data_IF_167004543789
#
_entry.id   IF_167004543789
#
_cell.length_a   1.000
_cell.length_b   1.000
_cell.length_c   1.000
_cell.angle_alpha   90.00
_cell.angle_beta   90.00
_cell.angle_gamma   90.00
#
_symmetry.space_group_name_H-M   'P 1'
#
loop_
_entity.id
_entity.type
_entity.pdbx_description
1 polymer ?
#
# COMPACT_ATOMS: atom_id res chain seq x y z
N UNK A 1 19.71 11.01 45.39
CA UNK A 1 19.66 12.73 44.49
C UNK A 1 18.37 12.62 43.68
N UNK A 2 17.38 13.89 44.47
CA UNK A 2 16.09 13.88 43.87
C UNK A 2 16.31 14.13 41.85
N UNK A 3 15.55 13.12 41.32
CA UNK A 3 15.71 13.53 40.07
C UNK A 3 15.02 14.83 39.13
N UNK A 4 13.89 15.44 39.98
CA UNK A 4 13.78 16.72 39.86
C UNK A 4 15.13 17.66 39.52
N UNK A 5 16.18 17.45 40.99
CA UNK A 5 16.87 18.47 40.79
C UNK A 5 18.01 18.42 39.54
N UNK A 6 18.34 16.87 39.14
CA UNK A 6 19.03 16.13 37.94
C UNK A 6 18.80 17.41 36.52
N UNK A 7 16.87 17.12 36.26
CA UNK A 7 16.36 17.63 35.50
C UNK A 7 16.88 19.50 35.24
N UNK A 8 16.66 19.67 36.42
CA UNK A 8 16.76 21.18 36.52
C UNK A 8 18.24 21.88 36.14
N UNK A 9 19.28 20.87 36.57
CA UNK A 9 20.52 21.10 36.67
C UNK A 9 21.18 20.78 34.85
N UNK A 10 20.29 19.69 34.16
CA UNK A 10 20.23 19.82 32.63
C UNK A 10 19.93 20.27 32.21
N UNK A 11 18.80 21.33 32.44
CA UNK A 11 17.73 22.27 31.61
C UNK A 11 19.03 23.54 31.72
N UNK A 12 19.17 23.70 32.40
CA UNK A 12 20.26 25.20 33.11
C UNK A 12 21.50 24.95 32.67
N UNK A 13 22.10 23.83 32.26
CA UNK A 13 23.60 23.71 31.73
C UNK A 13 22.91 23.50 30.14
N UNK A 14 21.71 23.30 29.47
CA UNK A 14 21.60 22.89 27.82
C UNK A 14 21.62 24.76 27.69
N UNK A 15 20.80 25.30 28.68
CA UNK A 15 20.51 26.94 28.49
C UNK A 15 21.98 27.79 28.45
N UNK A 16 22.98 27.37 28.93
CA UNK A 16 24.05 28.13 28.89
C UNK A 16 25.16 27.84 27.50
N UNK A 17 24.67 26.99 26.80
CA UNK A 17 25.38 26.90 25.43
C UNK A 17 24.61 26.64 24.73
N UNK A 18 23.78 27.57 24.09
CA UNK A 18 22.50 27.46 23.07
C UNK A 18 22.74 27.04 22.01
N UNK A 19 23.51 27.70 21.56
CA UNK A 19 24.38 27.37 19.88
C UNK A 19 24.28 25.84 20.22
N UNK A 20 25.52 25.81 20.99
CA UNK A 20 26.23 24.29 20.42
C UNK A 20 25.06 22.91 21.03
N UNK A 21 24.23 23.25 21.95
CA UNK A 21 22.87 22.16 21.70
C UNK A 21 22.36 22.39 21.16
N UNK A 22 21.96 23.38 20.26
CA UNK A 22 21.01 23.40 19.19
C UNK A 22 21.76 22.53 18.15
N UNK A 23 22.51 22.64 17.85
CA UNK A 23 23.58 22.09 16.64
C UNK A 23 23.56 20.77 17.08
N UNK A 24 23.72 20.63 18.45
CA UNK A 24 23.51 18.45 18.84
C UNK A 24 22.39 18.38 18.21
N UNK A 25 21.29 19.11 18.90
CA UNK A 25 19.57 18.61 19.09
C UNK A 25 19.06 18.18 17.11
N UNK A 26 19.94 19.51 16.58
CA UNK A 26 19.53 19.42 15.05
C UNK A 26 19.88 17.74 14.44
N UNK A 27 20.85 17.21 14.97
CA UNK A 27 21.31 15.89 14.36
C UNK A 27 19.78 14.59 14.31
N UNK A 28 19.59 14.93 15.64
CA UNK A 28 18.89 14.20 16.11
C UNK A 28 17.30 14.28 15.99
N UNK A 29 17.17 15.90 16.03
CA UNK A 29 15.75 15.74 15.25
C UNK A 29 15.35 16.10 13.95
N UNK A 30 16.66 16.18 12.98
CA UNK A 30 16.38 15.32 11.75
C UNK A 30 16.59 13.55 11.35
N UNK A 31 17.39 13.00 12.16
CA UNK A 31 17.61 11.90 12.11
C UNK A 31 15.78 11.31 12.41
N UNK A 32 15.42 11.88 13.77
CA UNK A 32 14.08 11.04 14.18
C UNK A 32 12.63 11.60 13.35
N UNK A 33 12.88 13.05 12.38
CA UNK A 33 11.80 13.07 11.83
C UNK A 33 11.90 12.62 10.37
N UNK A 34 13.32 12.14 10.15
CA UNK A 34 13.53 11.73 8.42
C UNK A 34 13.32 9.87 8.84
N UNK A 35 13.12 9.40 9.72
CA UNK A 35 12.90 8.13 10.19
C UNK A 35 11.39 7.91 10.08
N UNK A 36 10.79 8.96 11.33
CA UNK A 36 9.27 9.40 11.36
C UNK A 36 8.66 9.43 9.58
N UNK A 37 9.00 10.12 9.14
CA UNK A 37 8.49 10.44 7.69
C UNK A 37 8.55 9.91 6.36
N UNK A 38 10.00 9.19 6.54
CA UNK A 38 10.24 7.80 5.63
C UNK A 38 9.35 6.57 5.67
N UNK A 39 9.02 6.30 7.34
CA UNK A 39 8.29 4.95 7.36
C UNK A 39 6.52 5.39 6.84
N UNK A 40 6.36 6.33 7.49
CA UNK A 40 5.05 6.80 7.21
C UNK A 40 4.58 7.21 6.11
N UNK A 41 5.39 7.47 5.05
CA UNK A 41 5.48 7.75 3.79
C UNK A 41 5.11 5.78 2.96
N UNK A 42 6.51 5.23 3.20
CA UNK A 42 6.12 3.77 3.31
C UNK A 42 4.76 3.06 3.67
N UNK A 43 4.14 3.27 4.46
CA UNK A 43 3.40 2.78 5.11
C UNK A 43 1.77 3.30 4.24
N UNK A 44 2.00 4.50 4.28
CA UNK A 44 0.61 5.02 3.53
C UNK A 44 0.76 4.97 1.90
N UNK A 45 1.93 4.31 1.01
CA UNK A 45 1.99 4.03 -0.26
C UNK A 45 1.97 2.07 -0.36
N UNK A 46 2.09 1.77 0.84
CA UNK A 46 1.54 0.22 1.22
C UNK A 46 -0.26 0.24 0.94
N UNK A 47 -0.38 1.18 2.17
CA UNK A 47 -2.31 1.52 2.31
C UNK A 47 -2.76 1.74 0.72
N UNK A 48 -2.19 2.34 0.28
CA UNK A 48 -2.80 2.96 -1.42
C UNK A 48 -2.27 2.06 -2.48
N UNK A 49 -1.39 1.14 -1.91
CA UNK A 49 -1.40 -0.14 -3.06
C UNK A 49 -2.53 -1.61 -2.44
N UNK A 50 -2.82 -1.30 -1.08
CA UNK A 50 -3.59 -2.24 -0.42
C UNK A 50 -5.33 -1.76 -1.37
N UNK A 51 -5.37 -0.66 -1.09
CA UNK A 51 -6.53 0.04 -1.80
C UNK A 51 -6.92 -0.26 -3.52
N UNK A 52 -5.91 0.15 -3.65
CA UNK A 52 -5.87 -0.21 -5.55
C UNK A 52 -6.34 -1.59 -5.53
N UNK A 53 -5.73 -2.26 -5.38
CA UNK A 53 -5.32 -3.73 -5.32
C UNK A 53 -7.49 -4.30 -4.90
N UNK A 54 -7.78 -3.70 -3.58
CA UNK A 54 -9.17 -4.19 -2.82
C UNK A 54 -10.10 -3.39 -3.98
N UNK A 55 -9.84 -2.62 -4.51
CA UNK A 55 -10.82 -1.96 -5.82
C UNK A 55 -10.90 -2.45 -6.96
N UNK A 56 -9.77 -3.82 -7.18
CA UNK A 56 -9.95 -4.91 -8.47
C UNK A 56 -10.51 -6.19 -7.97
N UNK A 57 -11.11 -6.53 -6.81
CA UNK A 57 -11.88 -7.32 -6.11
C UNK A 57 -10.69 -7.78 -5.35
N UNK A 58 -11.61 -7.95 -4.09
CA UNK A 58 -10.66 -8.93 -3.12
C UNK A 58 -10.61 -10.14 -3.62
N UNK A 59 -9.79 -10.95 -3.54
CA UNK A 59 -9.73 -12.60 -4.17
C UNK A 59 -10.38 -12.95 -5.34
N UNK A 60 -9.51 -12.11 -6.51
CA UNK A 60 -10.19 -12.35 -7.49
C UNK A 60 -9.34 -13.12 -8.18
N UNK A 61 -9.73 -14.53 -8.56
CA UNK A 61 -8.93 -15.37 -9.55
C UNK A 61 -9.39 -15.32 -10.76
N UNK A 62 -8.27 -14.85 -12.05
CA UNK A 62 -8.39 -15.00 -13.20
C UNK A 62 -8.14 -16.03 -14.03
N UNK A 63 -8.74 -16.98 -14.53
CA UNK A 63 -8.60 -17.88 -15.44
C UNK A 63 -8.69 -17.07 -17.17
N UNK A 64 -7.38 -17.76 -17.41
CA UNK A 64 -7.22 -17.30 -18.59
C UNK A 64 -6.72 -18.20 -19.50
N UNK A 65 -6.79 -18.26 -21.27
CA UNK A 65 -6.76 -18.99 -22.08
C UNK A 65 -4.62 -19.15 -22.18
N UNK A 66 -4.19 -20.66 -22.02
CA UNK A 66 -2.54 -20.81 -21.83
C UNK A 66 -2.32 -20.76 -23.21
N UNK A 67 -0.78 -21.36 -23.18
CA UNK A 67 -0.03 -21.29 -24.89
C UNK A 67 -0.87 -22.52 -25.35
N UNK A 68 -0.91 -22.39 -26.74
CA UNK A 68 -0.90 -24.02 -27.46
C UNK A 68 0.01 -24.22 -28.22
N UNK A 69 0.06 -25.79 -28.33
CA UNK A 69 1.10 -26.56 -28.86
C UNK A 69 0.42 -27.73 -29.62
N UNK A 70 0.23 -27.58 -30.95
CA UNK A 70 -0.39 -28.46 -31.60
C UNK A 70 0.20 -28.70 -33.21
N UNK A 71 1.01 -29.98 -33.04
CA UNK A 71 1.35 -30.89 -34.29
C UNK A 71 2.66 -29.84 -34.75
N UNK A 72 3.31 -29.87 -32.99
CA UNK A 72 4.59 -28.82 -33.69
C UNK A 72 4.96 -27.56 -33.60
N UNK A 73 3.37 -26.78 -33.63
CA UNK A 73 3.33 -25.13 -33.92
C UNK A 73 2.56 -25.11 -32.36
N UNK A 74 3.92 -24.25 -32.10
CA UNK A 74 3.21 -23.52 -30.55
C UNK A 74 3.18 -21.83 -30.81
N UNK A 75 2.03 -21.79 -30.68
CA UNK A 75 1.27 -20.35 -30.40
C UNK A 75 1.45 -19.84 -28.84
N UNK A 76 0.86 -18.31 -29.22
CA UNK A 76 1.64 -17.47 -27.40
C UNK A 76 0.09 -17.73 -26.75
N UNK A 77 0.17 -17.26 -25.56
CA UNK A 77 -1.19 -16.93 -24.86
C UNK A 77 -2.61 -16.63 -25.45
N UNK A 78 -3.13 -17.28 -25.53
CA UNK A 78 -4.63 -16.84 -26.20
C UNK A 78 -4.93 -16.88 -27.55
N UNK A 79 -3.86 -17.89 -28.51
CA UNK A 79 -3.86 -18.35 -29.48
C UNK A 79 -4.73 -19.40 -29.86
N UNK A 80 -5.04 -20.05 -29.00
CA UNK A 80 -5.66 -21.23 -29.12
C UNK A 80 -7.27 -20.81 -28.05
N UNK A 81 -7.82 -20.54 -27.71
CA UNK A 81 -8.81 -20.21 -27.10
C UNK A 81 -10.10 -21.75 -26.91
N UNK A 82 -10.19 -22.72 -26.03
CA UNK A 82 -11.24 -23.40 -25.73
C UNK A 82 -12.93 -23.04 -24.79
N UNK A 83 -12.50 -21.93 -23.98
CA UNK A 83 -13.45 -22.04 -22.98
C UNK A 83 -14.58 -21.62 -23.60
N UNK A 84 -15.86 -22.44 -22.97
CA UNK A 84 -17.19 -22.49 -23.19
C UNK A 84 -17.81 -21.43 -22.32
N UNK A 85 -19.12 -21.53 -22.24
CA UNK A 85 -20.32 -21.27 -21.37
C UNK A 85 -20.26 -23.08 -21.03
N UNK A 86 -19.66 -23.68 -21.23
CA UNK A 86 -20.33 -24.92 -20.40
C UNK A 86 -19.20 -24.90 -19.26
N UNK A 87 -18.03 -24.48 -19.54
CA UNK A 87 -16.89 -24.58 -18.70
C UNK A 87 -17.39 -23.49 -17.14
N UNK A 88 -17.92 -22.50 -17.44
CA UNK A 88 -18.15 -21.24 -16.29
C UNK A 88 -19.56 -22.32 -15.55
N UNK A 89 -20.62 -22.85 -16.16
CA UNK A 89 -21.58 -23.67 -15.96
C UNK A 89 -20.94 -24.41 -14.73
N UNK A 90 -19.83 -25.13 -15.30
CA UNK A 90 -19.40 -26.43 -14.39
C UNK A 90 -18.83 -26.05 -12.89
N UNK A 91 -18.01 -24.74 -13.83
CA UNK A 91 -17.15 -24.19 -12.35
C UNK A 91 -18.53 -23.78 -11.43
N UNK A 92 -19.31 -23.48 -11.81
CA UNK A 92 -20.66 -22.98 -10.87
C UNK A 92 -21.17 -23.80 -10.65
N UNK A 93 -21.50 -25.21 -10.60
CA UNK A 93 -22.23 -26.14 -9.89
C UNK A 93 -21.22 -26.82 -9.17
N UNK A 94 -19.74 -27.04 -9.46
CA UNK A 94 -19.21 -27.79 -8.72
C UNK A 94 -18.21 -27.32 -7.62
N UNK A 95 -17.85 -26.44 -7.86
CA UNK A 95 -16.92 -25.73 -6.86
C UNK A 95 -17.84 -24.91 -5.34
N UNK A 96 -16.97 -25.75 -4.65
CA UNK A 96 -17.41 -24.96 -3.08
C UNK A 96 -16.60 -24.23 -2.81
N UNK A 97 -15.79 -23.77 -3.15
CA UNK A 97 -14.46 -22.83 -2.47
C UNK A 97 -14.94 -21.70 -2.90
N UNK A 98 -15.75 -21.28 -3.75
CA UNK A 98 -16.10 -19.74 -4.73
C UNK A 98 -17.32 -18.86 -4.19
N UNK A 99 -17.55 -17.86 -4.45
CA UNK A 99 -17.97 -16.68 -3.49
C UNK A 99 -19.37 -16.41 -5.00
N UNK A 100 -18.82 -16.42 -6.62
CA UNK A 100 -19.38 -16.08 -7.45
C UNK A 100 -18.37 -16.40 -8.34
N UNK A 101 -18.88 -16.69 -10.02
CA UNK A 101 -18.01 -17.02 -11.15
C UNK A 101 -18.91 -15.94 -12.38
N UNK A 102 -18.23 -15.37 -13.21
CA UNK A 102 -18.26 -14.44 -14.43
C UNK A 102 -17.48 -15.10 -15.32
N UNK A 103 -17.99 -15.30 -16.79
CA UNK A 103 -17.24 -15.23 -17.99
C UNK A 103 -17.17 -13.30 -18.29
N UNK A 104 -15.81 -13.62 -18.94
CA UNK A 104 -15.56 -12.00 -19.12
C UNK A 104 -15.69 -12.72 -20.94
N UNK A 105 -16.81 -11.74 -21.55
CA UNK A 105 -16.68 -11.75 -22.96
C UNK A 105 -16.26 -10.03 -23.50
N UNK A 106 -15.08 -10.23 -24.24
CA UNK A 106 -14.76 -8.80 -24.62
C UNK A 106 -15.06 -8.40 -25.70
N UNK A 107 -15.81 -7.47 -26.78
CA UNK A 107 -16.07 -6.57 -27.63
C UNK A 107 -15.52 -5.15 -27.63
N UNK A 108 -15.90 -4.85 -28.86
CA UNK A 108 -15.51 -3.50 -28.71
C UNK A 108 -15.94 -2.45 -30.22
N UNK A 109 -16.39 -0.96 -29.66
CA UNK A 109 -16.83 -0.62 -31.51
C UNK A 109 -17.26 0.40 -30.76
N UNK A 110 -18.06 1.86 -31.62
CA UNK A 110 -18.79 2.70 -31.57
C UNK A 110 -19.99 2.47 -31.19
N UNK A 111 -20.33 3.25 -30.19
CA UNK A 111 -21.33 2.91 -29.36
C UNK A 111 -22.34 4.73 -29.57
N UNK A 112 -23.08 4.98 -29.91
CA UNK A 112 -24.09 6.03 -30.31
C UNK A 112 -25.93 6.18 -29.40
N UNK A 113 -25.73 7.06 -28.65
CA UNK A 113 -26.51 7.56 -27.88
C UNK A 113 -26.71 9.11 -27.82
N UNK A 114 -27.78 9.44 -26.84
CA UNK A 114 -27.84 10.88 -26.88
C UNK A 114 -27.58 11.39 -27.86
N UNK A 115 -27.14 12.54 -27.76
CA UNK A 115 -26.39 13.98 -28.32
C UNK A 115 -25.19 13.43 -29.24
N UNK A 116 -24.69 12.14 -29.12
CA UNK A 116 -23.13 11.86 -29.20
C UNK A 116 -22.98 10.32 -29.85
N UNK A 117 -21.44 10.24 -29.53
CA UNK A 117 -20.40 9.40 -30.04
C UNK A 117 -19.63 8.46 -29.07
N UNK A 118 -19.48 7.68 -28.89
CA UNK A 118 -18.41 7.29 -27.67
C UNK A 118 -17.80 5.63 -28.61
N UNK A 119 -15.77 5.98 -28.46
CA UNK A 119 -15.63 4.31 -28.32
C UNK A 119 -15.11 3.81 -27.68
N UNK A 120 -15.85 2.37 -27.04
CA UNK A 120 -15.74 2.10 -25.91
C UNK A 120 -15.40 0.35 -25.95
N UNK A 121 -14.92 -0.19 -24.80
CA UNK A 121 -14.90 -1.67 -24.49
C UNK A 121 -16.60 -2.03 -23.80
N UNK A 122 -16.59 -3.01 -25.09
CA UNK A 122 -18.20 -3.64 -24.09
C UNK A 122 -17.98 -5.01 -23.45
N UNK A 123 -18.43 -5.49 -22.02
CA UNK A 123 -17.96 -6.16 -21.66
C UNK A 123 -19.62 -7.59 -20.97
N UNK A 124 -19.35 -8.46 -21.84
CA UNK A 124 -20.63 -9.45 -21.50
C UNK A 124 -20.15 -10.45 -20.32
N UNK A 125 -20.74 -10.52 -19.04
CA UNK A 125 -20.32 -10.73 -17.93
C UNK A 125 -21.66 -11.58 -17.01
N UNK A 126 -21.64 -12.13 -16.34
CA UNK A 126 -22.38 -12.85 -15.37
C UNK A 126 -23.24 -11.71 -14.65
N UNK A 127 -24.46 -11.83 -13.27
CA UNK A 127 -24.88 -10.98 -12.41
C UNK A 127 -23.74 -10.84 -11.45
N UNK A 128 -23.19 -11.77 -11.02
CA UNK A 128 -21.79 -12.07 -10.21
C UNK A 128 -20.80 -11.20 -10.41
N UNK A 129 -20.60 -10.63 -11.32
CA UNK A 129 -19.97 -9.92 -11.75
C UNK A 129 -19.48 -8.70 -11.18
N UNK A 130 -20.63 -7.67 -10.66
CA UNK A 130 -20.70 -6.65 -9.53
C UNK A 130 -19.80 -7.23 -8.14
N UNK A 131 -20.07 -8.66 -7.92
CA UNK A 131 -19.98 -8.85 -6.45
C UNK A 131 -18.31 -9.29 -6.79
N UNK A 132 -17.96 -9.90 -7.53
CA UNK A 132 -16.70 -10.27 -7.84
C UNK A 132 -15.34 -9.02 -7.75
N UNK A 133 -15.80 -8.19 -8.24
CA UNK A 133 -15.40 -7.21 -8.63
C UNK A 133 -15.39 -6.10 -7.67
N UNK A 134 -16.31 -5.90 -6.79
CA UNK A 134 -16.55 -5.51 -5.59
C UNK A 134 -16.81 -3.89 -5.99
N UNK A 135 -17.81 -4.15 -7.25
CA UNK A 135 -18.47 -2.56 -8.24
C UNK A 135 -19.90 -2.48 -7.65
N UNK A 136 -19.91 -1.03 -7.03
CA UNK A 136 -21.17 -0.51 -6.90
C UNK A 136 -21.78 0.06 -8.12
N UNK A 137 -23.32 0.03 -7.82
CA UNK A 137 -23.93 0.87 -8.79
C UNK A 137 -23.98 2.68 -8.55
N UNK A 138 -23.96 3.61 -9.40
CA UNK A 138 -24.42 4.35 -9.43
C UNK A 138 -25.66 4.96 -8.98
N UNK A 139 -26.20 4.14 -10.36
CA UNK A 139 -28.22 4.20 -10.38
C UNK A 139 -28.60 3.24 -10.64
N UNK A 140 -29.75 3.16 -10.82
CA UNK A 140 -30.52 1.74 -11.60
C UNK A 140 -30.13 1.15 -11.11
N UNK A 141 -31.14 -0.28 -11.76
CA UNK A 141 -30.55 -2.12 -11.24
C UNK A 141 -29.36 -2.70 -12.45
N UNK A 142 -29.32 -3.74 -11.91
CA UNK A 142 -27.73 -4.79 -12.71
C UNK A 142 -28.79 -5.60 -12.85
N UNK A 143 -28.51 -6.22 -14.21
CA UNK A 143 -29.02 -7.28 -14.60
C UNK A 143 -29.09 -8.33 -14.41
N UNK A 144 -30.40 -9.68 -14.31
CA UNK A 144 -30.20 -10.28 -13.75
C UNK A 144 -29.98 -11.56 -14.54
N UNK A 145 -29.69 -13.09 -13.99
CA UNK A 145 -29.89 -14.50 -14.15
C UNK A 145 -30.56 -14.42 -15.81
N UNK A 146 -32.05 -14.06 -15.45
CA UNK A 146 -32.79 -13.86 -16.61
C UNK A 146 -32.61 -13.47 -17.65
N UNK A 147 -32.23 -12.51 -17.50
CA UNK A 147 -31.92 -11.68 -18.73
C UNK A 147 -30.49 -11.90 -19.30
N UNK A 148 -29.53 -12.96 -18.86
CA UNK A 148 -28.51 -13.91 -19.31
C UNK A 148 -29.28 -14.49 -20.05
N UNK A 149 -30.40 -15.09 -20.09
CA UNK A 149 -31.01 -16.96 -20.20
C UNK A 149 -31.55 -16.24 -20.86
N UNK A 150 -32.58 -14.95 -21.24
CA UNK A 150 -33.38 -14.54 -22.54
C UNK A 150 -31.91 -13.84 -23.60
N UNK A 151 -31.60 -13.55 -23.41
CA UNK A 151 -30.37 -13.10 -23.89
C UNK A 151 -30.81 -11.39 -24.07
N UNK A 152 -31.13 -11.24 -23.08
CA UNK A 152 -31.83 -9.54 -23.24
C UNK A 152 -30.76 -8.55 -23.55
N UNK A 153 -30.97 -7.22 -24.45
CA UNK A 153 -30.47 -6.31 -24.72
C UNK A 153 -30.45 -5.34 -24.14
N UNK A 154 -29.88 -5.17 -22.82
CA UNK A 154 -30.13 -4.65 -21.60
C UNK A 154 -28.45 -4.18 -21.36
N UNK A 155 -28.49 -2.76 -20.92
CA UNK A 155 -26.57 -2.59 -20.90
C UNK A 155 -26.53 -1.77 -19.33
N UNK A 156 -25.54 -1.68 -18.85
CA UNK A 156 -25.06 -0.37 -17.65
C UNK A 156 -23.94 0.25 -18.51
N UNK A 157 -24.18 1.38 -18.16
CA UNK A 157 -22.81 1.90 -18.24
C UNK A 157 -22.00 2.38 -17.75
N UNK A 158 -20.30 2.77 -17.62
CA UNK A 158 -20.08 3.31 -16.83
C UNK A 158 -20.01 4.63 -16.69
N UNK A 159 -18.99 5.19 -15.74
CA UNK A 159 -19.72 7.10 -15.32
C UNK A 159 -18.98 7.79 -17.05
N UNK A 160 -17.78 7.41 -17.40
CA UNK A 160 -17.36 8.45 -18.30
C UNK A 160 -17.79 7.96 -19.36
N UNK A 161 -18.58 6.44 -19.87
CA UNK A 161 -19.70 6.89 -21.15
C UNK A 161 -20.94 7.45 -20.61
N UNK A 162 -21.25 7.06 -19.77
CA UNK A 162 -22.31 7.94 -19.43
C UNK A 162 -22.64 9.20 -19.26
N UNK A 163 -21.21 9.98 -19.00
CA UNK A 163 -21.20 11.36 -19.19
C UNK A 163 -20.70 11.54 -20.27
N UNK A 164 -19.72 11.46 -21.46
CA UNK A 164 -19.86 11.37 -22.64
C UNK A 164 -21.14 11.71 -23.42
N UNK A 165 -21.83 10.00 -23.63
CA UNK A 165 -23.17 10.08 -24.22
C UNK A 165 -24.37 10.91 -23.48
N UNK A 166 -24.44 11.59 -22.56
CA UNK A 166 -25.77 11.81 -21.61
C UNK A 166 -25.21 12.92 -20.94
N UNK A 167 -24.12 13.85 -20.90
CA UNK A 167 -24.07 15.36 -20.31
C UNK A 167 -25.02 15.78 -19.64
N UNK A 168 -25.99 16.00 -19.57
CA UNK A 168 -27.23 16.79 -19.62
C UNK A 168 -28.57 15.95 -19.31
N UNK A 169 -28.50 14.33 -19.77
CA UNK A 169 -30.08 14.11 -19.59
C UNK A 169 -29.43 13.02 -18.90
N UNK A 170 -30.68 12.22 -17.84
CA UNK A 170 -30.27 10.71 -17.29
C UNK A 170 -30.50 9.56 -18.56
N UNK A 171 -29.27 8.77 -18.36
CA UNK A 171 -29.36 7.46 -19.61
C UNK A 171 -30.28 6.53 -19.11
N UNK A 172 -30.72 6.27 -17.72
CA UNK A 172 -31.65 5.30 -17.47
C UNK A 172 -32.76 5.24 -18.55
N UNK A 173 -33.31 4.09 -19.05
CA UNK A 173 -33.91 3.58 -20.00
C UNK A 173 -34.02 4.29 -21.21
N UNK A 174 -32.99 4.99 -21.59
CA UNK A 174 -32.95 5.35 -22.82
C UNK A 174 -32.24 4.14 -23.61
N UNK A 175 -32.27 4.15 -24.94
CA UNK A 175 -31.89 3.28 -25.92
C UNK A 175 -29.85 3.67 -26.15
N UNK A 176 -29.24 2.93 -26.33
CA UNK A 176 -27.60 3.14 -26.81
C UNK A 176 -27.51 2.12 -27.98
N UNK A 177 -27.19 2.35 -29.51
CA UNK A 177 -26.75 1.75 -30.43
C UNK A 177 -25.86 0.88 -30.24
N UNK A 178 -25.48 -0.19 -29.60
CA UNK A 178 -24.28 -0.53 -29.73
C UNK A 178 -23.93 -1.25 -31.33
N UNK A 179 -22.71 -0.78 -31.64
CA UNK A 179 -22.55 -0.88 -33.42
C UNK A 179 -24.10 -1.22 -34.11
N UNK A 180 -24.73 -2.27 -34.58
CA UNK A 180 -26.16 -1.98 -35.14
C UNK A 180 -27.19 -2.65 -34.23
N UNK A 181 -26.81 -2.95 -32.96
CA UNK A 181 -27.55 -3.67 -32.39
C UNK A 181 -28.59 -2.24 -30.56
N UNK A 182 -29.62 -2.16 -30.83
CA UNK A 182 -29.87 -1.42 -29.95
C UNK A 182 -29.57 -1.93 -28.19
N UNK A 183 -29.49 -1.83 -27.64
CA UNK A 183 -29.46 -1.79 -26.08
C UNK A 183 -30.38 -0.69 -25.13
N UNK A 184 -31.01 -1.36 -24.16
CA UNK A 184 -31.58 -0.35 -23.24
C UNK A 184 -30.46 0.10 -21.47
N UNK A 185 -30.28 0.94 -21.51
CA UNK A 185 -29.87 1.21 -20.33
C UNK A 185 -30.31 1.07 -18.95
N UNK A 186 -30.00 0.18 -17.83
CA UNK A 186 -31.11 -0.15 -17.17
C UNK A 186 -29.75 0.44 -15.80
N UNK A 187 -28.91 0.64 -15.70
CA UNK A 187 -28.24 1.31 -14.77
C UNK A 187 -26.65 2.40 -14.95
N UNK A 188 -25.86 2.72 -13.94
CA UNK A 188 -24.60 3.63 -14.41
C UNK A 188 -23.78 2.88 -12.99
N UNK A 189 -22.49 2.62 -13.43
CA UNK A 189 -21.42 1.92 -12.65
C UNK A 189 -21.14 3.62 -11.79
N UNK A 190 -21.02 3.02 -10.58
CA UNK A 190 -20.18 4.03 -9.85
C UNK A 190 -18.82 4.35 -10.05
N UNK A 191 -18.12 5.33 -9.94
CA UNK A 191 -16.90 5.95 -10.56
C UNK A 191 -15.82 5.09 -9.46
N UNK A 192 -15.04 4.14 -10.16
CA UNK A 192 -13.94 3.58 -9.54
C UNK A 192 -12.65 4.62 -9.88
N UNK A 193 -12.62 5.41 -10.46
CA UNK A 193 -11.51 6.45 -11.06
C UNK A 193 -10.05 5.82 -12.18
N UNK A 194 -9.19 6.31 -12.72
CA UNK A 194 -8.19 5.73 -13.40
C UNK A 194 -7.30 5.27 -12.56
N UNK A 195 -7.24 4.02 -13.21
CA UNK A 195 -5.64 3.29 -12.96
C UNK A 195 -4.67 4.12 -12.53
N UNK A 196 -3.25 4.22 -12.00
CA UNK A 196 -1.80 4.88 -12.04
C UNK A 196 -1.39 4.82 -13.65
N UNK A 197 -1.80 3.64 -14.48
CA UNK A 197 -1.30 3.73 -15.46
C UNK A 197 -1.92 4.64 -16.58
N UNK A 198 -2.65 5.58 -15.88
CA UNK A 198 -3.95 6.51 -16.98
C UNK A 198 -4.60 5.62 -17.71
N UNK A 199 -5.41 4.42 -17.49
CA UNK A 199 -6.25 3.49 -18.22
C UNK A 199 -7.36 3.89 -17.53
N UNK A 200 -8.46 4.20 -17.70
CA UNK A 200 -9.69 4.58 -16.86
C UNK A 200 -10.49 3.13 -16.64
N UNK A 201 -11.22 2.62 -15.70
CA UNK A 201 -11.60 1.64 -15.50
C UNK A 201 -12.87 2.08 -15.38
N UNK A 202 -13.53 3.72 -15.54
CA UNK A 202 -14.79 3.75 -15.80
C UNK A 202 -15.22 3.77 -17.36
N UNK A 203 -14.81 3.73 -18.36
CA UNK A 203 -14.64 3.91 -20.03
C UNK A 203 -15.33 2.10 -20.20
N UNK A 204 -15.83 1.37 -19.75
CA UNK A 204 -16.54 0.40 -20.35
C UNK A 204 -18.16 0.42 -20.64
N UNK A 205 -18.70 -0.69 -21.09
CA UNK A 205 -20.23 -1.02 -21.16
C UNK A 205 -20.63 -2.45 -20.77
N UNK A 206 -20.93 -3.07 -20.01
CA UNK A 206 -21.35 -3.58 -19.03
C UNK A 206 -22.54 -4.48 -20.00
N UNK A 207 -23.04 -5.84 -20.08
CA UNK A 207 -24.12 -6.54 -21.17
C UNK A 207 -24.14 -7.73 -20.59
N UNK A 208 -25.41 -8.67 -20.64
CA UNK A 208 -24.96 -10.24 -20.27
C UNK A 208 -24.60 -10.63 -21.11
N UNK A 209 -23.33 -11.48 -20.71
CA UNK A 209 -22.67 -12.43 -21.42
C UNK A 209 -23.11 -13.20 -22.27
N UNK A 210 -24.31 -14.05 -22.77
CA UNK A 210 -25.09 -14.70 -23.54
C UNK A 210 -25.24 -13.39 -24.70
N UNK A 211 -25.71 -12.72 -24.65
CA UNK A 211 -25.93 -11.22 -25.40
C UNK A 211 -24.73 -11.00 -26.49
N UNK A 212 -23.66 -10.23 -25.34
CA UNK A 212 -22.40 -9.90 -26.09
C UNK A 212 -21.99 -10.70 -26.78
N UNK A 213 -21.85 -12.22 -26.36
CA UNK A 213 -21.22 -13.28 -27.56
C UNK A 213 -22.20 -13.81 -28.54
N UNK A 214 -23.25 -13.58 -28.64
CA UNK A 214 -24.09 -13.96 -29.55
C UNK A 214 -23.92 -12.37 -30.96
N UNK A 215 -24.35 -11.40 -30.09
CA UNK A 215 -24.90 -10.61 -30.73
C UNK A 215 -23.69 -9.60 -31.52
N UNK A 216 -22.38 -9.60 -30.47
CA UNK A 216 -21.58 -8.74 -30.51
C UNK A 216 -20.48 -9.56 -31.14
N UNK A 217 -19.41 -10.76 -30.44
CA UNK A 217 -18.22 -11.33 -30.67
C UNK A 217 -18.81 -11.83 -31.36
N UNK A 218 -19.74 -12.14 -32.21
CA UNK A 218 -19.71 -13.34 -33.66
C UNK A 218 -19.79 -14.87 -32.92
N UNK A 219 -19.81 -15.32 -31.83
CA UNK A 219 -19.97 -16.25 -31.30
C UNK A 219 -18.62 -17.15 -30.72
N UNK A 220 -17.72 -16.16 -31.07
CA UNK A 220 -15.84 -16.67 -31.06
C UNK A 220 -15.27 -17.08 -29.69
N UNK A 221 -15.22 -16.74 -28.59
CA UNK A 221 -14.73 -17.30 -27.50
C UNK A 221 -14.73 -16.22 -26.51
N UNK A 222 -15.02 -17.10 -24.76
CA UNK A 222 -14.57 -16.26 -23.72
C UNK A 222 -13.31 -15.92 -23.61
N UNK A 223 -13.63 -14.31 -23.40
CA UNK A 223 -11.63 -13.87 -23.13
C UNK A 223 -11.04 -14.51 -22.21
N UNK A 224 -11.40 -14.45 -20.26
CA UNK A 224 -11.52 -15.06 -19.27
C UNK A 224 -12.63 -15.52 -18.75
N UNK A 225 -12.05 -16.22 -17.66
CA UNK A 225 -13.33 -17.10 -17.05
C UNK A 225 -13.05 -15.82 -15.08
N UNK A 226 -13.46 -14.95 -14.50
CA UNK A 226 -13.33 -14.42 -13.45
C UNK A 226 -13.92 -15.04 -12.20
N UNK A 227 -13.54 -15.51 -11.24
CA UNK A 227 -13.54 -16.21 -9.75
C UNK A 227 -13.87 -15.02 -9.00
N UNK A 228 -13.97 -15.09 -7.65
CA UNK A 228 -14.15 -14.25 -6.52
C UNK A 228 -14.15 -16.21 -5.67
N UNK A 229 -13.14 -16.07 -5.01
CA UNK A 229 -12.74 -17.18 -3.74
C UNK A 229 -13.38 -16.46 -2.51
N UNK A 230 -13.88 -17.24 -1.40
CA UNK A 230 -15.23 -17.22 -0.64
C UNK A 230 -13.84 -16.11 0.44
N UNK A 231 -12.69 -16.11 0.07
CA UNK A 231 -11.27 -15.71 1.89
C UNK A 231 -10.37 -15.69 0.91
N UNK A 232 -9.29 -15.02 1.03
CA UNK A 232 -8.02 -14.52 0.67
C UNK A 232 -7.29 -16.40 0.89
N UNK A 233 -7.40 -16.29 2.21
CA UNK A 233 -7.02 -17.38 3.09
C UNK A 233 -7.56 -19.26 1.99
N UNK A 234 -8.14 -18.79 1.43
CA UNK A 234 -8.70 -20.02 0.60
C UNK A 234 -8.25 -20.15 -0.48
N UNK A 235 -7.87 -19.08 -1.41
CA UNK A 235 -7.78 -18.32 -2.75
C UNK A 235 -6.79 -19.69 -3.32
N UNK A 236 -5.58 -20.40 -2.63
CA UNK A 236 -4.80 -21.54 -3.39
C UNK A 236 -5.66 -22.60 -3.20
N UNK A 237 -6.42 -22.94 -2.15
CA UNK A 237 -7.03 -24.29 -2.14
C UNK A 237 -8.32 -24.26 -3.85
N UNK A 238 -8.87 -23.26 -3.60
CA UNK A 238 -9.80 -22.39 -4.72
C UNK A 238 -9.49 -23.07 -5.92
N UNK A 239 -8.08 -22.30 -6.24
CA UNK A 239 -6.83 -22.38 -7.40
C UNK A 239 -7.19 -23.78 -7.69
N UNK A 240 -6.73 -24.81 -6.62
CA UNK A 240 -6.29 -26.02 -7.04
C UNK A 240 -7.62 -26.87 -7.06
N UNK A 241 -9.04 -26.36 -6.62
CA UNK A 241 -10.24 -26.80 -7.12
C UNK A 241 -10.80 -26.62 -8.64
N UNK A 242 -10.54 -24.97 -8.91
CA UNK A 242 -10.87 -24.81 -9.80
C UNK A 242 -10.27 -25.70 -11.38
N UNK A 243 -8.55 -25.83 -10.93
CA UNK A 243 -7.54 -26.35 -12.07
C UNK A 243 -8.02 -27.82 -12.03
N UNK A 244 -8.39 -28.62 -11.09
CA UNK A 244 -9.20 -29.77 -10.82
C UNK A 244 -10.35 -29.74 -12.05
N UNK A 245 -11.70 -28.76 -12.20
CA UNK A 245 -12.65 -28.69 -12.84
C UNK A 245 -12.14 -28.56 -14.02
N UNK A 246 -11.56 -27.70 -14.51
CA UNK A 246 -11.31 -27.14 -15.64
C UNK A 246 -10.15 -27.82 -16.33
N UNK A 247 -9.78 -29.08 -15.66
CA UNK A 247 -8.98 -29.75 -16.17
C UNK A 247 -9.94 -31.22 -17.03
N UNK A 248 -10.58 -31.61 -15.92
CA UNK A 248 -11.96 -32.45 -16.19
C UNK A 248 -13.09 -31.59 -17.24
N UNK A 249 -13.09 -30.48 -17.42
CA UNK A 249 -13.81 -30.20 -18.44
C UNK A 249 -13.48 -30.63 -19.82
N UNK A 250 -12.10 -29.61 -20.09
CA UNK A 250 -11.56 -30.08 -21.06
C UNK A 250 -10.86 -31.75 -21.21
N UNK A 251 -10.89 -33.00 -20.53
CA UNK A 251 -10.54 -33.68 -20.48
C UNK A 251 -9.09 -34.19 -20.72
N UNK A 252 -8.76 -33.30 -19.90
CA UNK A 252 -6.77 -33.33 -20.13
C UNK A 252 -6.38 -34.58 -19.25
N UNK A 253 -5.63 -35.43 -19.70
CA UNK A 253 -5.52 -36.21 -19.18
C UNK A 253 -3.89 -36.23 -18.07
N UNK A 254 -3.52 -37.37 -17.08
CA UNK A 254 -2.24 -36.82 -16.35
C UNK A 254 -1.02 -36.82 -16.90
N UNK A 255 -0.27 -35.47 -16.86
CA UNK A 255 1.06 -35.40 -17.44
C UNK A 255 0.50 -34.27 -18.77
N UNK A 256 -0.26 -34.47 -19.59
CA UNK A 256 -1.00 -33.14 -20.39
C UNK A 256 -0.46 -31.71 -19.69
N UNK A 257 0.25 -30.85 -20.45
CA UNK A 257 0.06 -29.70 -19.96
C UNK A 257 -1.34 -29.12 -19.92
N UNK A 258 -1.58 -27.96 -19.16
CA UNK A 258 -2.41 -27.38 -19.26
C UNK A 258 -2.54 -26.16 -20.00
N UNK A 259 -4.17 -25.98 -20.93
CA UNK A 259 -4.31 -25.32 -21.75
C UNK A 259 -5.21 -23.97 -21.22
N UNK A 260 -4.90 -23.48 -19.96
CA UNK A 260 -5.07 -22.25 -19.20
C UNK A 260 -4.56 -22.33 -18.07
N UNK A 261 -3.86 -20.99 -18.09
CA UNK A 261 -3.52 -20.19 -16.24
C UNK A 261 -4.45 -19.78 -15.95
N UNK A 262 -4.20 -20.27 -14.27
CA UNK A 262 -4.84 -19.65 -13.32
C UNK A 262 -4.34 -18.43 -12.65
N UNK A 263 -4.31 -17.59 -12.36
CA UNK A 263 -3.72 -16.36 -11.77
C UNK A 263 -4.64 -15.77 -10.58
N UNK A 264 -3.98 -15.57 -9.61
CA UNK A 264 -4.49 -14.86 -8.33
C UNK A 264 -3.95 -13.45 -8.49
N UNK A 265 -4.86 -12.46 -8.07
CA UNK A 265 -4.57 -10.69 -7.87
C UNK A 265 -3.62 -10.99 -6.74
N UNK A 266 -3.98 -11.57 -5.31
CA UNK A 266 -3.10 -12.06 -4.23
C UNK A 266 -1.31 -12.06 -4.44
N UNK A 267 -1.01 -12.78 -5.32
CA UNK A 267 0.40 -12.96 -5.88
C UNK A 267 1.17 -11.49 -6.46
N UNK A 268 0.18 -10.66 -6.94
CA UNK A 268 0.69 -9.21 -7.29
C UNK A 268 0.30 -8.16 -6.18
N UNK A 269 -0.28 -8.41 -5.68
CA UNK A 269 -0.46 -8.00 -4.01
C UNK A 269 0.50 -8.14 -3.14
N UNK A 270 0.99 -9.45 -2.54
CA UNK A 270 2.46 -10.22 -1.80
C UNK A 270 3.41 -9.37 -2.50
N UNK A 271 3.23 -9.29 -3.98
CA UNK A 271 5.01 -8.65 -4.85
C UNK A 271 4.82 -7.44 -4.35
N UNK A 272 4.02 -6.73 -4.51
CA UNK A 272 3.88 -5.42 -4.62
C UNK A 272 4.07 -4.61 -3.28
N UNK A 273 3.50 -5.52 -1.90
CA UNK A 273 3.58 -4.89 -0.27
C UNK A 273 5.16 -5.61 -0.16
N UNK A 274 5.87 -6.66 -0.79
CA UNK A 274 7.41 -6.97 -0.29
C UNK A 274 8.18 -5.93 -1.21
N UNK A 275 8.10 -5.01 -2.12
CA UNK A 275 8.67 -4.18 -2.49
C UNK A 275 8.46 -3.10 -1.64
N UNK A 276 7.62 -2.47 -0.81
CA UNK A 276 7.28 -2.08 -0.19
C UNK A 276 7.85 -1.76 0.97
N UNK A 277 7.81 -3.09 1.71
CA UNK A 277 8.29 -2.93 2.67
C UNK A 277 10.53 -3.12 2.41
N UNK A 278 10.40 -3.87 1.74
CA UNK A 278 12.06 -3.57 0.56
C UNK A 278 12.66 -2.33 0.91
N UNK A 279 11.70 -1.27 0.36
CA UNK A 279 12.09 0.33 0.15
C UNK A 279 12.01 0.83 1.62
N UNK A 280 11.18 0.45 2.16
CA UNK A 280 10.55 1.02 3.68
C UNK A 280 11.80 0.39 4.61
N UNK A 281 12.34 -0.87 4.63
CA UNK A 281 13.62 -1.00 5.21
C UNK A 281 15.04 -0.23 4.33
N UNK A 282 14.79 0.34 3.18
CA UNK A 282 15.79 0.57 2.60
C UNK A 282 16.34 2.14 3.29
N UNK A 283 15.01 2.70 3.31
CA UNK A 283 14.96 4.04 3.72
C UNK A 283 14.76 4.07 5.19
N UNK A 284 14.66 3.22 5.93
CA UNK A 284 14.80 3.28 7.57
C UNK A 284 16.45 2.70 7.99
N UNK A 285 16.91 2.11 6.91
CA UNK A 285 18.63 1.87 7.55
C UNK A 285 18.99 3.27 6.88
N UNK A 286 18.71 4.20 6.13
CA UNK A 286 19.54 5.37 5.77
C UNK A 286 19.17 6.54 6.85
N UNK A 287 17.73 6.48 7.16
CA UNK A 287 17.87 7.36 8.77
C UNK A 287 18.70 6.75 9.61
N UNK A 288 18.80 5.54 9.96
CA UNK A 288 19.07 5.23 11.06
C UNK A 288 20.51 5.60 10.79
N UNK A 289 21.27 5.34 9.56
CA UNK A 289 23.14 5.73 9.70
C UNK A 289 23.04 7.71 10.31
N UNK A 290 21.81 8.27 9.80
CA UNK A 290 21.37 9.58 9.96
C UNK A 290 21.35 10.21 11.63
N UNK A 291 20.57 9.25 12.48
CA UNK A 291 20.44 9.07 13.70
C UNK A 291 21.95 8.57 14.35
N UNK A 292 22.64 7.78 13.59
CA UNK A 292 23.89 7.62 14.62
C UNK A 292 24.75 8.70 14.67
N UNK A 293 24.90 9.60 13.19
CA UNK A 293 25.51 10.65 13.06
C UNK A 293 25.24 12.02 13.95
N UNK A 294 23.79 12.06 14.37
CA UNK A 294 23.52 12.59 15.02
C UNK A 294 24.06 12.45 16.63
N UNK A 295 24.09 11.09 16.95
CA UNK A 295 24.56 10.34 18.30
C UNK A 295 26.28 10.79 18.38
N UNK A 296 27.06 10.73 17.08
CA UNK A 296 28.38 10.99 17.80
C UNK A 296 28.55 12.63 17.88
N UNK A 297 27.50 13.13 17.44
CA UNK A 297 27.34 14.88 17.74
C UNK A 297 26.95 15.12 19.58
N UNK A 298 26.27 14.34 19.65
CA UNK A 298 25.90 14.17 21.19
C UNK A 298 27.49 13.73 22.30
N UNK A 299 28.05 12.92 21.79
CA UNK A 299 29.04 12.44 21.96
C UNK A 299 30.61 13.47 22.21
N UNK A 300 30.54 14.03 21.27
CA UNK A 300 31.94 15.08 20.66
C UNK A 300 30.92 16.27 21.81
N UNK A 301 30.30 16.72 21.43
CA UNK A 301 29.72 18.34 22.79
C UNK A 301 30.00 17.98 24.06
N UNK A 302 29.32 16.26 24.44
CA UNK A 302 29.80 15.87 25.59
C UNK A 302 31.51 15.50 26.08
N UNK A 303 32.25 15.38 25.32
CA UNK A 303 33.19 15.24 25.38
C UNK A 303 34.29 16.72 25.90
N UNK A 304 33.46 17.40 25.10
CA UNK A 304 33.82 18.78 25.44
C UNK A 304 33.70 19.44 26.65
N UNK A 305 31.84 19.42 27.04
CA UNK A 305 31.38 19.76 27.88
C UNK A 305 32.68 19.23 29.63
N UNK A 306 32.87 17.76 28.94
CA UNK A 306 33.40 17.49 30.31
C UNK A 306 34.55 18.33 30.56
N UNK A 307 35.25 18.68 29.71
CA UNK A 307 36.84 18.83 29.25
C UNK A 307 36.78 20.60 30.25
N UNK A 308 35.53 21.10 29.86
CA UNK A 308 35.35 22.54 30.12
C UNK A 308 34.89 22.54 31.93
N UNK A 309 34.22 21.69 32.00
CA UNK A 309 34.14 20.98 33.08
C UNK A 309 34.58 20.61 34.40
N UNK A 310 35.86 20.20 33.89
CA UNK A 310 36.67 19.67 34.55
C UNK A 310 37.18 20.23 36.39
N UNK A 311 37.48 20.88 36.34
CA UNK A 311 37.24 21.92 37.29
C UNK A 311 35.84 21.72 38.57
N UNK A 312 35.03 22.03 37.64
CA UNK A 312 33.55 21.50 38.64
C UNK A 312 33.79 20.16 38.82
N UNK A 313 33.77 19.58 38.00
CA UNK A 313 34.02 17.60 39.01
C UNK A 313 34.87 17.50 39.42
N UNK A 314 36.22 18.17 39.52
CA UNK A 314 37.12 17.79 40.43
C UNK A 314 36.68 18.44 41.92
N UNK A 315 35.67 19.55 41.88
CA UNK A 315 35.11 20.24 43.27
C UNK A 315 34.08 19.19 43.93
N UNK A 316 33.25 18.57 42.85
CA UNK A 316 32.48 17.74 43.63
C UNK A 316 32.67 16.45 44.39
N UNK A 317 33.79 16.02 43.41
CA UNK A 317 34.51 14.45 43.94
C UNK A 317 35.44 15.42 45.04
N UNK A 318 35.92 15.99 44.79
CA UNK A 318 36.49 16.37 46.53
C UNK A 318 35.69 16.89 47.84
N UNK A 319 34.57 17.12 47.47
CA UNK A 319 33.56 17.18 48.30
C UNK A 319 32.76 16.23 48.70
N UNK A 320 32.86 15.34 47.89
CA UNK A 320 32.24 13.44 48.62
C UNK A 320 31.63 13.05 47.79
N UNK A 321 30.91 13.69 46.43
CA UNK A 321 30.26 13.05 45.47
C UNK A 321 31.17 11.31 44.99
N UNK A 322 30.02 11.00 44.87
CA UNK A 322 30.88 9.36 44.12
C UNK A 322 30.73 9.42 42.64
N UNK A 323 31.60 8.67 42.00
CA UNK A 323 31.59 8.62 40.51
C UNK A 323 30.61 8.35 39.85
N UNK A 324 29.66 7.35 40.32
CA UNK A 324 28.38 6.82 40.00
C UNK A 324 27.24 8.35 39.97
N UNK A 325 27.77 9.38 40.74
CA UNK A 325 26.93 10.65 40.89
C UNK A 325 27.02 10.98 39.79
N UNK A 326 28.33 11.37 39.59
CA UNK A 326 28.95 12.42 38.01
C UNK A 326 28.16 11.39 37.01
N UNK A 327 28.61 10.10 36.67
CA UNK A 327 28.30 9.24 35.46
C UNK A 327 26.60 9.71 35.13
N UNK A 328 25.66 9.43 36.60
CA UNK A 328 24.68 9.53 35.76
C UNK A 328 24.03 11.18 36.07
N UNK A 329 24.45 11.85 36.42
CA UNK A 329 24.59 13.29 36.14
C UNK A 329 24.36 13.61 34.12
N UNK A 330 25.85 13.05 33.86
CA UNK A 330 26.08 13.45 32.79
C UNK A 330 25.58 12.85 31.81
N UNK A 331 25.04 11.07 32.06
CA UNK A 331 24.11 10.75 31.53
C UNK A 331 23.08 11.10 31.04
N UNK A 332 21.96 11.50 32.09
CA UNK A 332 20.55 12.33 32.28
C UNK A 332 21.10 13.37 31.51
N UNK A 333 22.06 13.88 31.60
CA UNK A 333 22.13 15.32 30.13
C UNK A 333 22.39 14.91 28.99
N UNK A 334 22.93 14.29 28.46
CA UNK A 334 22.83 13.30 27.28
C UNK A 334 21.33 12.82 26.91
N UNK A 335 20.69 12.03 27.69
CA UNK A 335 19.50 11.84 27.38
C UNK A 335 18.59 12.53 27.18
N UNK A 336 18.16 13.80 28.52
CA UNK A 336 17.26 14.51 28.42
C UNK A 336 17.27 15.28 26.89
N UNK A 337 18.96 15.38 26.91
CA UNK A 337 18.96 16.32 25.02
C UNK A 337 18.72 15.62 23.59
N UNK A 338 18.86 14.11 23.89
CA UNK A 338 18.37 13.26 22.56
C UNK A 338 17.06 12.89 22.79
N UNK A 339 15.93 12.76 24.18
CA UNK A 339 14.84 12.98 24.05
C UNK A 339 14.07 14.20 23.62
N UNK A 340 14.67 15.62 24.09
CA UNK A 340 14.12 16.83 23.84
C UNK A 340 14.20 16.76 22.12
N UNK A 341 15.33 16.06 21.65
CA UNK A 341 15.77 16.26 19.98
C UNK A 341 14.60 15.42 19.53
N UNK A 342 14.24 14.31 20.18
CA UNK A 342 13.17 13.76 19.60
C UNK A 342 11.69 13.88 19.61
N UNK A 343 11.49 14.58 20.63
CA UNK A 343 10.17 15.30 20.70
C UNK A 343 9.87 16.25 19.92
N UNK A 344 10.94 17.52 18.77
CA UNK A 344 11.29 18.47 18.63
C UNK A 344 10.90 17.67 17.13
N UNK A 345 11.75 16.82 16.93
CA UNK A 345 11.91 15.55 15.36
C UNK A 345 10.39 15.15 14.79
N UNK A 346 9.59 14.32 15.99
CA UNK A 346 8.47 13.85 15.96
C UNK A 346 7.11 15.33 15.70
N UNK A 347 7.38 16.10 16.14
CA UNK A 347 6.56 17.19 15.98
C UNK A 347 6.92 18.27 14.52
N UNK A 348 8.29 17.81 14.15
CA UNK A 348 8.30 18.52 12.61
C UNK A 348 8.18 17.45 11.76
N UNK A 349 8.02 15.79 11.98
CA UNK A 349 7.39 14.81 11.10
C UNK A 349 6.26 15.12 11.08
N UNK A 350 5.15 15.44 11.79
CA UNK A 350 4.22 15.59 12.34
C UNK A 350 3.55 16.88 10.73
N UNK A 351 4.39 17.92 11.30
CA UNK A 351 4.02 19.31 10.35
C UNK A 351 4.70 18.74 8.76
N UNK A 352 6.04 18.00 8.63
CA UNK A 352 5.88 17.51 7.00
C UNK A 352 4.88 16.71 6.85
N UNK A 353 4.46 15.68 7.33
CA UNK A 353 3.30 14.88 6.47
C UNK A 353 2.18 15.05 6.74
N UNK A 354 1.81 16.01 7.73
CA UNK A 354 0.74 17.56 7.18
C UNK A 354 0.73 18.11 5.88
N UNK A 355 1.97 18.52 5.66
CA UNK A 355 2.34 19.31 4.18
C UNK A 355 2.03 17.86 3.02
N UNK A 356 2.71 16.95 3.63
CA UNK A 356 3.01 15.84 2.02
C UNK A 356 1.00 15.68 2.15
N UNK A 357 0.79 15.51 2.68
CA UNK A 357 -1.13 14.95 2.58
C UNK A 357 -1.66 15.66 1.72
N UNK A 358 -1.56 17.75 2.20
CA UNK A 358 -2.15 18.34 1.31
C UNK A 358 -2.04 19.26 0.37
N UNK A 359 -0.51 19.29 0.28
CA UNK A 359 0.00 20.06 -1.35
C UNK A 359 0.58 18.49 -2.68
N UNK A 360 0.50 17.38 -1.70
CA UNK A 360 1.05 16.16 -2.86
C UNK A 360 -0.35 14.89 -2.98
N UNK A 361 -0.49 14.26 -4.02
CA UNK A 361 -0.83 13.34 -3.91
C UNK A 361 -0.24 12.48 -3.26
N UNK A 362 0.33 12.28 -2.61
CA UNK A 362 1.08 11.27 -1.45
C UNK A 362 0.50 11.03 0.07
N UNK A 363 0.24 10.03 0.20
CA UNK A 363 -0.70 9.89 1.69
C UNK A 363 0.74 9.35 2.26
N UNK A 364 0.63 9.93 3.71
CA UNK A 364 1.56 9.76 4.81
C UNK A 364 0.67 9.43 6.03
N UNK A 365 1.16 7.73 6.13
CA UNK A 365 0.61 7.70 7.55
C UNK A 365 0.77 7.42 8.47
N UNK A 366 1.23 8.34 9.45
CA UNK A 366 1.76 8.57 10.59
C UNK A 366 1.45 7.20 11.83
N UNK A 367 2.43 6.23 11.94
CA UNK A 367 0.71 5.20 12.96
C UNK A 367 1.76 5.64 14.44
N UNK A 368 1.05 5.70 15.67
CA UNK A 368 1.55 5.56 16.85
C UNK A 368 2.61 4.81 17.41
N UNK A 369 2.79 4.06 17.18
CA UNK A 369 3.88 2.95 17.45
C UNK A 369 4.80 3.10 16.46
N UNK A 370 5.31 3.88 15.41
CA UNK A 370 6.48 4.00 15.19
C UNK A 370 7.25 5.47 16.44
N UNK A 371 6.29 6.19 16.09
CA UNK A 371 6.37 7.47 16.92
C UNK A 371 7.06 6.93 18.12
N UNK A 372 6.55 5.73 18.87
CA UNK A 372 6.75 5.30 19.97
C UNK A 372 8.24 4.48 20.14
N UNK A 373 8.71 3.54 19.04
CA UNK A 373 9.75 3.43 18.06
C UNK A 373 10.94 4.13 18.32
N UNK A 374 10.40 5.21 17.60
CA UNK A 374 11.51 6.84 16.78
C UNK A 374 12.02 7.07 18.50
N UNK A 375 10.83 7.27 19.06
CA UNK A 375 11.22 8.32 20.61
C UNK A 375 12.21 7.37 21.63
N UNK A 376 11.87 6.19 21.62
CA UNK A 376 12.61 4.95 22.69
C UNK A 376 14.30 4.90 22.16
N UNK A 377 14.02 4.91 20.54
CA UNK A 377 15.96 4.91 19.65
C UNK A 377 16.52 5.68 20.36
N UNK A 378 15.75 7.30 20.31
CA UNK A 378 16.38 8.66 20.40
C UNK A 378 16.85 8.66 21.93
N UNK A 379 16.24 8.11 22.72
CA UNK A 379 16.87 7.49 23.87
C UNK A 379 18.01 6.44 24.41
N UNK A 380 17.90 5.68 23.67
CA UNK A 380 18.96 4.64 23.48
C UNK A 380 20.22 5.26 23.07
N UNK A 381 20.17 5.75 22.19
CA UNK A 381 21.28 6.97 21.39
C UNK A 381 22.06 7.59 22.01
N UNK A 382 20.79 8.30 23.22
CA UNK A 382 21.73 9.00 23.83
C UNK A 382 22.34 8.62 25.43
N UNK A 383 21.93 7.29 25.58
CA UNK A 383 22.44 6.46 26.60
C UNK A 383 24.13 5.99 26.15
N UNK A 384 23.82 5.50 24.95
CA UNK A 384 25.20 4.87 23.89
C UNK A 384 25.88 5.57 23.88
N UNK A 385 26.00 6.68 23.44
CA UNK A 385 26.52 8.25 23.11
C UNK A 385 27.14 8.78 24.00
N UNK A 386 26.46 9.07 25.21
CA UNK A 386 26.59 9.55 26.27
C UNK A 386 27.22 9.13 27.10
N UNK A 387 27.31 7.36 27.37
CA UNK A 387 28.04 6.69 28.30
C UNK A 387 29.47 7.28 27.96
N UNK A 388 30.35 6.78 26.93
CA UNK A 388 31.66 7.23 27.00
C UNK A 388 32.07 8.37 27.37
N UNK A 389 31.45 9.28 27.30
CA UNK A 389 32.18 10.21 28.25
C UNK A 389 31.43 10.75 29.39
N UNK A 390 30.63 10.37 30.13
CA UNK A 390 30.50 10.47 30.88
C UNK A 390 30.88 9.29 31.99
N UNK A 391 31.31 8.11 31.33
CA UNK A 391 32.41 7.42 32.12
C UNK A 391 33.82 8.24 32.53
N UNK A 392 34.28 9.08 31.27
CA UNK A 392 35.32 9.64 31.58
C UNK A 392 34.95 10.56 32.18
N UNK A 393 34.62 11.35 32.46
CA UNK A 393 34.23 12.57 33.33
C UNK A 393 33.91 11.95 35.09
N UNK A 394 33.60 10.34 35.28
CA UNK A 394 33.10 9.91 36.73
C UNK A 394 34.86 9.56 37.10
N UNK A 395 35.85 8.77 35.88
CA UNK A 395 37.47 8.43 36.21
C UNK A 395 38.03 9.69 36.57
N UNK A 396 37.80 11.13 36.40
CA UNK A 396 38.92 11.83 36.90
C UNK A 396 39.52 12.15 38.15
N UNK A 397 40.22 12.10 38.73
CA UNK A 397 41.52 11.96 39.65
C UNK A 397 40.55 13.69 40.29
N UNK A 398 40.30 13.58 41.57
CA UNK A 398 40.12 15.06 41.77
C UNK A 398 41.37 16.18 41.66
N UNK A 399 42.79 15.90 42.22
CA UNK A 399 43.89 15.86 42.56
C UNK A 399 44.16 16.81 41.30
N UNK A 400 44.51 15.97 39.82
CA UNK A 400 44.35 16.37 38.54
C UNK A 400 43.84 17.62 37.84
N UNK A 401 42.07 17.16 38.59
CA UNK A 401 41.33 17.92 38.08
C UNK A 401 41.32 19.40 38.55
N UNK A 402 41.89 19.75 40.20
CA UNK A 402 41.94 21.09 40.23
C UNK A 402 42.97 21.76 39.93
N UNK A 403 44.18 21.09 39.39
CA UNK A 403 44.92 21.99 38.47
C UNK A 403 45.00 21.72 37.49
N UNK A 404 43.94 21.71 36.57
CA UNK A 404 43.97 22.14 35.30
C UNK A 404 43.25 23.58 35.10
N UNK A 405 44.20 24.66 34.41
CA UNK A 405 43.67 25.98 34.60
C UNK A 405 42.35 25.66 33.04
#
# INVERSE_FOLDING_TARGET
>A
MNFKVIIKAATKSIIKSRMRSLLTALGIIIGVAAVVVMVAVGDGAQLKVEEQIASLGSNLIIITPGTSSSGGVRGGAGSFNRFTMEDVDKIKNEATLIKGVSPLVRSGGQIIGGSGNWFTQIQGVSPDYLEIRSWALASGEFFTERDVTAKAKVCVLGSEVADNLFPDEDAIGEQVRIRNVPFKVIGILKSKGQTAVGTSNDDIIIAPSKTVLDRLSGGRFISSIQVSAISSEKSIAAQSELKSIMREAHKLEQGEDDDFTIQDQSDIAEAATETSRVLTYLLASVAGVSLIVGGIGIMNIMLVSVTERTREIGIRLSVGARASDILIQFLTEAVVLSLSGGIIGVLFSILVAYILNNYTEQTAYIRPDIVIVAFVFAGAIGIFFGFYPAKKAAALNPIDALRYE
#
